data_IF_280984566369
#
_entry.id   IF_280984566369
#
_cell.length_a   1.000
_cell.length_b   1.000
_cell.length_c   1.000
_cell.angle_alpha   90.00
_cell.angle_beta   90.00
_cell.angle_gamma   90.00
#
_symmetry.space_group_name_H-M   'P 1'
#
loop_
_entity.id
_entity.type
_entity.pdbx_description
1 polymer ?
#
# COMPACT_ATOMS: atom_id res chain seq x y z
N UNK A 1 -9.18 -3.31 -17.52
CA UNK A 1 -7.96 -2.92 -16.67
C UNK A 1 -8.84 -2.59 -15.63
N UNK A 2 -8.06 -3.12 -14.31
CA UNK A 2 -9.03 -2.72 -12.99
C UNK A 2 -8.20 -2.40 -12.01
N UNK A 3 -8.56 -0.53 -11.46
CA UNK A 3 -7.27 -0.02 -10.72
C UNK A 3 -8.18 0.50 -9.05
N UNK A 4 -7.35 0.21 -8.45
CA UNK A 4 -7.65 0.76 -6.75
C UNK A 4 -7.41 1.73 -6.02
N UNK A 5 -7.79 2.33 -5.12
CA UNK A 5 -7.62 2.73 -4.47
C UNK A 5 -7.70 1.90 -2.96
N UNK A 6 -6.56 1.89 -2.31
CA UNK A 6 -6.88 0.92 -0.99
C UNK A 6 -6.12 1.94 0.19
N UNK A 7 -6.67 2.60 1.53
CA UNK A 7 -6.52 2.96 2.30
C UNK A 7 -6.48 2.23 3.69
N UNK A 8 -5.63 2.86 4.33
CA UNK A 8 -5.99 2.07 5.83
C UNK A 8 -6.91 3.20 6.89
N UNK A 9 -7.74 3.00 6.84
CA UNK A 9 -8.67 4.24 7.90
C UNK A 9 -8.12 4.39 9.59
N UNK A 10 -7.11 4.69 9.63
CA UNK A 10 -6.09 4.79 11.22
C UNK A 10 -6.34 6.27 11.17
N UNK A 11 -7.38 7.25 10.48
CA UNK A 11 -7.31 9.00 11.24
C UNK A 11 -7.94 9.07 9.68
N UNK A 12 -8.54 10.39 10.08
CA UNK A 12 -8.93 11.04 8.78
C UNK A 12 -7.66 11.35 7.68
N UNK A 13 -8.39 11.15 6.02
CA UNK A 13 -7.94 11.30 4.88
C UNK A 13 -7.16 12.20 4.95
N UNK A 14 -6.02 12.43 4.68
CA UNK A 14 -4.97 13.57 4.37
C UNK A 14 -4.87 13.98 2.78
N UNK A 15 -4.08 14.95 2.74
CA UNK A 15 -3.22 15.37 1.29
C UNK A 15 -3.49 14.56 0.45
N UNK A 16 -1.82 13.19 0.84
CA UNK A 16 -1.11 12.19 0.37
C UNK A 16 -2.09 11.33 0.16
N UNK A 17 -3.17 10.90 0.36
CA UNK A 17 -3.93 9.95 0.60
C UNK A 17 -4.88 10.23 -0.79
N UNK A 18 -5.22 11.79 -0.97
CA UNK A 18 -5.81 11.99 -1.63
C UNK A 18 -5.38 12.39 -3.02
N UNK A 19 -4.17 12.68 -2.97
CA UNK A 19 -3.12 12.65 -4.63
C UNK A 19 -2.89 11.11 -4.98
N UNK A 20 -2.69 10.43 -4.16
CA UNK A 20 -2.88 8.76 -4.74
C UNK A 20 -4.09 8.55 -4.88
N UNK A 21 -5.18 8.53 -4.48
CA UNK A 21 -6.62 8.13 -5.12
C UNK A 21 -6.65 9.53 -6.27
N UNK A 22 -6.49 10.12 -6.37
CA UNK A 22 -6.24 11.36 -7.74
C UNK A 22 -5.64 10.86 -9.11
N UNK A 23 -4.90 10.24 -8.87
CA UNK A 23 -3.68 9.79 -9.97
C UNK A 23 -4.13 8.39 -9.98
N UNK A 24 -4.54 7.57 -9.17
CA UNK A 24 -5.06 6.17 -9.30
C UNK A 24 -6.43 6.01 -10.13
N UNK A 25 -7.34 7.25 -9.63
CA UNK A 25 -8.74 7.44 -10.31
C UNK A 25 -8.72 7.97 -12.14
N UNK A 26 -7.57 9.12 -12.51
CA UNK A 26 -7.20 9.56 -13.43
C UNK A 26 -6.96 8.44 -14.42
N UNK A 27 -6.05 7.35 -14.04
CA UNK A 27 -5.17 6.17 -14.42
C UNK A 27 -6.59 5.61 -15.13
N UNK A 28 -6.49 5.08 -14.04
CA UNK A 28 -8.16 3.61 -14.39
C UNK A 28 -9.04 4.37 -15.06
N UNK A 29 -10.02 5.53 -14.90
CA UNK A 29 -10.92 6.38 -15.70
C UNK A 29 -10.61 6.58 -17.20
N UNK A 30 -9.40 7.10 -17.42
CA UNK A 30 -8.83 7.45 -19.08
C UNK A 30 -8.93 5.97 -19.63
N UNK A 31 -8.53 5.30 -19.04
CA UNK A 31 -8.59 3.59 -19.65
C UNK A 31 -9.78 2.73 -19.62
N UNK A 32 -11.10 3.11 -19.75
CA UNK A 32 -12.57 3.28 -19.45
C UNK A 32 -12.02 1.70 -18.47
N UNK A 33 -11.63 2.02 -16.95
CA UNK A 33 -11.43 0.63 -16.46
C UNK A 33 -12.02 0.97 -14.82
N UNK A 34 -12.63 -0.12 -14.43
CA UNK A 34 -13.12 -0.41 -12.95
C UNK A 34 -12.59 0.28 -12.49
N UNK A 35 -12.62 1.10 -11.36
CA UNK A 35 -12.29 1.43 -10.29
C UNK A 35 -12.64 1.10 -8.43
N UNK A 36 -12.06 0.62 -7.76
CA UNK A 36 -12.19 -0.28 -6.79
C UNK A 36 -12.15 0.60 -5.38
N UNK A 37 -12.45 0.53 -4.67
CA UNK A 37 -11.89 1.46 -3.06
C UNK A 37 -12.24 -0.09 -2.05
N UNK A 38 -10.97 0.14 -1.46
CA UNK A 38 -10.73 -1.29 -0.40
C UNK A 38 -10.28 -0.77 1.06
N UNK A 39 -11.04 -0.84 2.11
CA UNK A 39 -10.60 -0.70 3.14
C UNK A 39 -9.60 -1.42 4.16
N UNK A 40 -8.04 -0.88 3.92
CA UNK A 40 -7.09 -2.12 4.37
C UNK A 40 -6.89 -2.00 6.18
N UNK A 41 -8.60 -2.03 6.60
CA UNK A 41 -7.82 -2.47 8.46
C UNK A 41 -7.72 -3.62 8.80
N UNK A 42 -6.69 -4.09 8.45
CA UNK A 42 -6.32 -5.40 8.97
C UNK A 42 -5.35 -5.45 10.45
N UNK A 43 -5.06 -4.18 10.72
CA UNK A 43 -4.92 -4.10 11.61
C UNK A 43 -5.92 -2.90 12.70
N UNK A 44 -6.48 -4.02 13.44
CA UNK A 44 -8.26 -3.47 13.86
C UNK A 44 -7.77 -2.41 15.38
N UNK A 45 -6.41 -2.74 15.89
CA UNK A 45 -6.10 -2.04 17.04
C UNK A 45 -5.88 -0.51 16.76
N UNK A 46 -5.19 -0.12 15.61
CA UNK A 46 -5.07 1.10 14.76
C UNK A 46 -6.08 1.79 14.15
N UNK A 47 -6.89 0.85 12.92
CA UNK A 47 -7.94 1.27 12.31
C UNK A 47 -9.77 1.31 13.17
N UNK A 48 -10.18 2.29 12.80
CA UNK A 48 -11.50 2.54 13.15
C UNK A 48 -12.45 2.74 11.95
N UNK A 49 -13.57 1.43 12.08
CA UNK A 49 -14.60 1.61 10.99
C UNK A 49 -15.07 3.05 10.72
N UNK A 50 -15.61 3.60 12.24
CA UNK A 50 -15.60 5.22 12.16
C UNK A 50 -14.57 6.37 11.00
N UNK A 51 -13.31 6.10 11.38
CA UNK A 51 -12.47 6.70 9.82
C UNK A 51 -12.50 5.87 8.67
N UNK A 52 -12.96 4.92 8.57
CA UNK A 52 -13.33 4.24 6.92
C UNK A 52 -14.78 4.81 6.73
N UNK A 53 -15.66 5.20 7.60
CA UNK A 53 -16.77 5.84 6.83
C UNK A 53 -16.27 7.36 6.61
N UNK A 54 -15.78 8.11 7.44
CA UNK A 54 -15.30 9.56 6.98
C UNK A 54 -14.35 9.68 5.88
N UNK A 55 -14.02 8.73 5.75
CA UNK A 55 -12.71 8.47 4.64
C UNK A 55 -13.90 8.48 3.19
N UNK A 56 -14.48 7.45 3.53
CA UNK A 56 -15.61 7.55 2.22
C UNK A 56 -16.59 8.48 2.08
N UNK A 57 -16.90 9.62 2.90
CA UNK A 57 -17.40 10.53 2.82
C UNK A 57 -17.18 11.98 2.03
N UNK A 58 -15.75 11.69 3.00
CA UNK A 58 -14.52 13.04 2.47
C UNK A 58 -14.58 12.31 0.78
N UNK A 59 -14.37 11.17 0.03
CA UNK A 59 -13.74 10.76 -1.26
C UNK A 59 -15.17 11.06 -2.03
N UNK A 60 -16.35 10.97 -1.53
CA UNK A 60 -17.41 11.33 -2.30
C UNK A 60 -18.19 13.17 -2.50
N UNK A 61 -17.43 13.71 -1.18
CA UNK A 61 -17.51 15.00 -1.20
C UNK A 61 -16.16 15.54 -2.49
N UNK A 62 -15.32 14.92 -2.33
CA UNK A 62 -14.34 15.62 -3.50
C UNK A 62 -14.60 14.84 -4.58
N UNK A 63 -15.68 14.08 -5.31
CA UNK A 63 -16.37 13.61 -6.13
C UNK A 63 -15.85 12.45 -6.60
N UNK A 64 -15.59 11.83 -5.54
CA UNK A 64 -14.50 10.36 -6.73
C UNK A 64 -16.05 9.41 -6.56
N UNK A 65 -16.11 8.79 -7.75
CA UNK A 65 -17.01 7.75 -7.70
C UNK A 65 -16.27 6.45 -7.70
N UNK A 66 -16.65 5.28 -7.70
CA UNK A 66 -16.12 4.09 -7.60
C UNK A 66 -17.15 2.85 -8.23
N UNK A 67 -16.50 1.57 -8.94
CA UNK A 67 -17.40 0.40 -9.40
C UNK A 67 -18.02 -0.39 -8.55
N UNK A 68 -16.55 -1.25 -7.56
CA UNK A 68 -16.86 -1.98 -6.33
C UNK A 68 -15.88 -1.17 -4.99
N UNK A 69 -16.81 -1.71 -4.01
CA UNK A 69 -16.25 -1.37 -2.78
C UNK A 69 -17.42 -0.99 -1.38
N UNK A 70 -16.54 -0.84 -0.47
CA UNK A 70 -18.04 -0.20 0.14
C UNK A 70 -18.29 0.70 -0.46
N UNK A 71 -20.07 0.65 0.71
CA UNK A 71 -21.40 1.20 0.23
C UNK A 71 -21.95 0.75 -1.49
N UNK A 72 -21.11 0.78 -2.50
CA UNK A 72 -21.84 0.22 -3.75
C UNK A 72 -21.86 -1.02 -4.22
N UNK A 73 -20.90 -1.83 -2.91
CA UNK A 73 -20.84 -3.08 -3.13
C UNK A 73 -20.12 -4.05 -4.69
N UNK A 74 -20.21 -5.13 -5.04
CA UNK A 74 -19.08 -5.41 -6.32
C UNK A 74 -19.51 -6.88 -5.55
N UNK A 75 -18.65 -7.88 -6.90
CA UNK A 75 -18.36 -9.48 -6.83
C UNK A 75 -17.95 -10.05 -5.99
N UNK A 76 -16.81 -8.96 -4.57
CA UNK A 76 -16.35 -9.81 -3.52
C UNK A 76 -17.59 -9.85 -2.55
N UNK A 77 -17.68 -10.37 -1.19
CA UNK A 77 -18.54 -9.99 -0.22
C UNK A 77 -17.97 -9.24 1.08
N UNK A 78 -16.89 -8.94 0.25
CA UNK A 78 -16.47 -7.78 1.36
C UNK A 78 -15.58 -6.60 0.59
N UNK A 79 -15.19 -5.60 1.63
CA UNK A 79 -14.25 -4.17 0.60
C UNK A 79 -13.59 -3.92 1.98
N UNK A 80 -13.48 -4.90 3.16
CA UNK A 80 -13.14 -4.13 4.47
C UNK A 80 -12.23 -6.08 4.95
N UNK A 81 -11.30 -5.27 4.63
CA UNK A 81 -9.75 -6.43 5.20
C UNK A 81 -10.08 -7.47 6.31
N UNK A 82 -10.70 -6.37 7.35
CA UNK A 82 -11.01 -7.31 8.71
C UNK A 82 -11.93 -8.36 8.33
N UNK A 83 -12.76 -8.41 7.30
CA UNK A 83 -14.17 -9.10 7.13
C UNK A 83 -13.41 -10.37 6.18
N UNK A 84 -12.50 -10.42 5.63
CA UNK A 84 -11.81 -11.24 4.73
C UNK A 84 -10.75 -12.25 5.40
N UNK A 85 -10.37 -12.13 6.83
CA UNK A 85 -9.53 -13.02 7.61
C UNK A 85 -9.88 -14.48 7.32
N UNK A 86 -10.69 -15.14 7.04
CA UNK A 86 -10.92 -16.55 6.82
C UNK A 86 -10.06 -16.94 5.45
N UNK A 87 -9.93 -16.14 4.25
CA UNK A 87 -9.23 -16.30 3.24
C UNK A 87 -8.07 -16.17 3.25
N UNK A 88 -7.53 -15.22 4.41
CA UNK A 88 -6.27 -15.54 4.43
C UNK A 88 -5.65 -16.49 5.32
N UNK A 89 -6.45 -17.20 5.80
CA UNK A 89 -6.07 -18.41 7.26
C UNK A 89 -5.91 -19.54 5.91
N UNK A 90 -6.88 -19.46 5.07
CA UNK A 90 -6.48 -20.74 3.93
C UNK A 90 -5.66 -20.81 3.11
N UNK A 91 -5.19 -19.44 2.34
CA UNK A 91 -3.96 -19.50 1.96
C UNK A 91 -2.92 -19.75 2.58
N UNK A 92 -2.90 -19.05 3.37
CA UNK A 92 -1.69 -19.45 4.71
C UNK A 92 -1.48 -20.85 4.75
N UNK A 93 -2.88 -21.69 5.45
CA UNK A 93 -2.40 -23.30 5.16
C UNK A 93 -2.40 -23.91 4.17
N UNK A 94 -2.52 -23.85 3.25
CA UNK A 94 -2.02 -24.27 1.87
C UNK A 94 -0.66 -23.64 1.66
N UNK A 95 -0.03 -22.64 1.88
CA UNK A 95 1.42 -22.35 1.43
C UNK A 95 2.35 -22.94 3.12
N UNK A 96 1.90 -23.49 4.12
CA UNK A 96 2.13 -24.09 5.41
C UNK A 96 2.28 -25.84 5.02
N UNK A 97 1.09 -26.38 4.41
CA UNK A 97 0.72 -27.73 3.73
C UNK A 97 2.12 -28.37 2.46
N UNK A 98 2.43 -26.96 1.65
CA UNK A 98 3.31 -27.46 0.66
C UNK A 98 4.85 -27.01 1.31
N UNK A 99 5.31 -26.76 2.59
CA UNK A 99 6.81 -26.21 2.68
C UNK A 99 6.95 -24.83 2.34
N UNK A 100 6.39 -24.11 1.53
CA UNK A 100 6.70 -23.11 1.35
C UNK A 100 6.83 -21.58 2.61
N UNK A 101 5.98 -22.11 3.65
CA UNK A 101 6.55 -21.10 5.10
C UNK A 101 6.87 -21.39 5.82
N UNK A 102 7.31 -20.72 7.02
CA UNK A 102 7.55 -21.74 8.37
C UNK A 102 7.40 -20.70 9.54
N UNK A 103 7.42 -21.70 10.62
CA UNK A 103 7.53 -20.89 11.81
C UNK A 103 8.92 -20.32 12.31
N UNK A 104 8.63 -18.67 12.94
CA UNK A 104 9.86 -18.01 13.34
C UNK A 104 9.85 -17.64 14.29
N UNK A 105 10.49 -17.50 15.25
CA UNK A 105 10.47 -17.63 16.90
C UNK A 105 11.51 -15.95 17.11
N UNK A 106 11.82 -15.49 16.13
CA UNK A 106 13.03 -14.17 16.40
C UNK A 106 12.06 -13.02 17.35
N UNK A 107 12.63 -12.34 17.73
CA UNK A 107 12.03 -11.40 18.43
C UNK A 107 12.68 -9.82 17.79
N UNK A 108 12.00 -8.77 18.17
CA UNK A 108 12.84 -7.47 17.53
C UNK A 108 13.76 -7.02 17.81
N UNK A 109 14.47 -7.45 19.17
CA UNK A 109 15.61 -7.27 19.26
C UNK A 109 16.36 -7.64 19.04
N UNK A 110 16.63 -9.10 18.77
CA UNK A 110 17.31 -9.65 18.09
C UNK A 110 17.49 -9.53 16.33
N UNK A 111 16.25 -9.43 15.45
CA UNK A 111 16.38 -8.79 14.35
C UNK A 111 16.85 -7.63 14.04
N UNK A 112 16.65 -6.73 15.36
CA UNK A 112 17.47 -5.37 15.16
C UNK A 112 19.24 -5.50 15.44
N UNK A 113 19.88 -6.82 16.05
CA UNK A 113 20.84 -6.96 16.32
C UNK A 113 21.67 -7.57 15.28
N UNK A 114 21.06 -7.65 14.44
CA UNK A 114 21.43 -8.58 12.89
C UNK A 114 21.56 -7.60 11.95
N UNK A 115 21.14 -6.57 12.07
CA UNK A 115 21.13 -5.21 11.06
C UNK A 115 21.71 -4.52 11.59
N UNK A 116 23.25 -4.51 10.44
CA UNK A 116 24.59 -4.13 10.88
C UNK A 116 23.72 -2.87 10.70
N UNK A 117 24.46 -1.83 11.14
CA UNK A 117 24.24 -0.37 11.08
C UNK A 117 23.60 0.44 9.83
N UNK A 118 22.82 0.77 9.84
CA UNK A 118 22.06 0.91 8.14
C UNK A 118 22.72 2.23 7.62
N UNK A 119 23.40 2.19 6.42
CA UNK A 119 23.81 3.29 5.70
C UNK A 119 22.82 3.77 5.26
N UNK A 120 23.55 5.17 5.57
CA UNK A 120 22.22 6.14 5.01
C UNK A 120 21.69 6.02 3.95
N UNK A 121 19.73 5.24 4.07
CA UNK A 121 18.88 4.98 2.85
C UNK A 121 18.36 3.53 3.31
N UNK A 122 19.47 2.47 4.13
CA UNK A 122 18.84 1.27 4.09
C UNK A 122 17.99 0.95 5.10
N UNK A 123 16.50 0.82 5.03
CA UNK A 123 15.85 0.60 5.63
C UNK A 123 14.99 -1.09 5.36
N UNK A 124 16.28 -1.96 5.31
CA UNK A 124 15.94 -3.49 5.33
C UNK A 124 16.53 -3.91 5.90
N UNK A 125 15.38 -4.86 6.99
CA UNK A 125 15.82 -5.63 8.48
C UNK A 125 16.27 -6.90 7.65
N UNK A 126 17.31 -6.89 7.38
CA UNK A 126 18.02 -8.25 6.68
C UNK A 126 17.51 -9.43 8.08
N UNK A 127 16.81 -10.41 7.42
CA UNK A 127 16.66 -11.56 8.08
C UNK A 127 17.82 -12.88 7.81
N UNK A 128 18.19 -13.40 8.93
CA UNK A 128 20.04 -14.27 8.87
C UNK A 128 19.28 -15.66 8.31
N UNK A 129 18.07 -16.00 8.46
CA UNK A 129 17.51 -17.67 7.88
C UNK A 129 17.10 -18.13 9.17
N UNK A 130 17.45 -17.61 10.94
CA UNK A 130 17.93 -18.50 11.78
C UNK A 130 16.71 -19.56 11.71
N UNK A 131 15.49 -19.51 11.35
CA UNK A 131 14.27 -20.61 12.66
C UNK A 131 14.45 -21.35 10.79
N UNK A 132 14.49 -20.91 9.48
CA UNK A 132 14.36 -21.58 8.45
C UNK A 132 14.29 -23.19 8.40
N UNK A 133 15.34 -23.91 8.94
CA UNK A 133 15.88 -25.24 9.29
C UNK A 133 16.00 -25.52 10.34
N UNK A 134 15.10 -25.23 11.45
CA UNK A 134 14.59 -25.64 12.59
C UNK A 134 14.10 -27.01 12.31
N UNK A 135 14.28 -28.08 13.04
CA UNK A 135 13.31 -29.71 12.92
C UNK A 135 12.03 -29.46 13.85
N UNK A 136 11.06 -30.38 13.37
CA UNK A 136 9.79 -30.35 14.01
C UNK A 136 9.69 -30.54 15.74
N UNK A 137 10.99 -31.43 15.99
CA UNK A 137 10.93 -30.92 17.68
C UNK A 137 10.74 -29.90 18.09
N UNK A 138 12.19 -29.37 17.91
CA UNK A 138 12.86 -27.77 18.39
C UNK A 138 11.62 -26.97 17.99
N UNK A 139 10.72 -27.08 17.33
CA UNK A 139 9.33 -26.29 16.90
C UNK A 139 8.53 -27.03 17.87
N UNK A 140 8.48 -27.86 18.15
CA UNK A 140 7.52 -28.21 18.75
C UNK A 140 7.27 -27.50 20.31
N UNK A 141 8.70 -27.74 20.54
CA UNK A 141 8.95 -27.08 21.86
C UNK A 141 8.85 -25.84 22.14
N UNK A 142 9.49 -25.06 21.07
CA UNK A 142 9.21 -23.32 21.19
C UNK A 142 8.14 -23.05 21.00
N UNK A 143 7.10 -23.71 20.43
CA UNK A 143 5.68 -23.14 20.16
C UNK A 143 5.47 -22.96 21.68
N UNK A 144 5.47 -24.15 22.66
CA UNK A 144 4.99 -24.26 23.91
C UNK A 144 4.90 -22.92 24.77
N UNK A 145 6.54 -21.98 24.12
CA UNK A 145 6.93 -21.27 24.66
C UNK A 145 6.56 -19.57 24.38
N UNK A 146 6.23 -19.69 22.92
CA UNK A 146 5.62 -18.65 21.81
C UNK A 146 5.41 -18.77 21.14
N UNK A 147 4.08 -17.90 20.61
CA UNK A 147 3.11 -18.02 19.22
C UNK A 147 4.52 -17.51 18.12
N UNK A 148 4.86 -18.09 17.36
CA UNK A 148 5.82 -18.33 15.98
C UNK A 148 5.08 -16.91 15.29
N UNK A 149 5.85 -16.20 14.41
CA UNK A 149 4.97 -15.69 13.16
C UNK A 149 5.99 -16.62 11.92
N UNK A 150 4.80 -16.33 11.01
CA UNK A 150 4.94 -17.37 9.80
C UNK A 150 5.88 -16.78 8.48
N UNK A 151 6.70 -17.09 8.36
CA UNK A 151 7.85 -16.44 6.59
C UNK A 151 7.57 -17.31 5.71
N UNK A 152 7.47 -16.67 4.98
CA UNK A 152 7.77 -17.70 3.34
C UNK A 152 9.36 -17.98 3.25
N UNK A 153 9.56 -18.60 2.52
CA UNK A 153 11.08 -19.40 2.20
C UNK A 153 11.15 -18.14 0.66
N UNK A 154 11.46 -17.33 0.91
CA UNK A 154 12.74 -16.69 -0.67
C UNK A 154 13.98 -17.80 -0.77
N UNK A 155 13.68 -17.96 -2.53
CA UNK A 155 14.78 -18.48 -3.39
C UNK A 155 15.35 -17.36 -3.87
N UNK A 156 16.63 -17.75 -4.52
CA UNK A 156 17.07 -16.34 -5.13
C UNK A 156 16.26 -16.37 -5.66
N UNK A 157 16.09 -15.20 -6.21
CA UNK A 157 14.85 -14.50 -7.85
C UNK A 157 15.46 -13.14 -8.07
N UNK A 158 15.12 -12.89 -9.13
CA UNK A 158 15.00 -10.97 -9.58
C UNK A 158 13.68 -10.88 -10.28
N UNK A 159 13.61 -9.59 -9.55
CA UNK A 159 12.76 -9.24 -9.85
C UNK A 159 12.81 -8.38 -10.72
N UNK A 160 11.97 -7.83 -11.80
CA UNK A 160 12.18 -6.82 -12.78
C UNK A 160 10.74 -6.46 -13.14
N UNK A 161 10.43 -5.14 -13.12
CA UNK A 161 9.32 -4.56 -13.58
C UNK A 161 9.54 -3.16 -14.28
N UNK A 162 8.61 -2.55 -14.92
CA UNK A 162 8.37 -1.40 -15.62
C UNK A 162 7.99 -0.25 -14.81
N UNK A 163 8.13 0.39 -13.80
CA UNK A 163 7.13 1.48 -13.04
C UNK A 163 6.71 2.62 -13.89
N UNK A 164 5.41 2.59 -13.65
CA UNK A 164 4.49 3.87 -14.51
C UNK A 164 5.53 4.77 -14.43
N UNK A 165 5.74 5.39 -12.87
CA UNK A 165 6.25 6.78 -13.00
C UNK A 165 7.95 6.73 -12.60
N UNK A 166 8.69 5.14 -12.17
CA UNK A 166 10.09 5.28 -11.90
C UNK A 166 10.78 4.71 -12.70
N UNK A 167 10.38 4.23 -14.10
CA UNK A 167 10.42 3.59 -14.60
C UNK A 167 11.37 2.39 -14.34
N UNK A 168 12.35 1.57 -15.06
CA UNK A 168 12.80 0.07 -15.13
C UNK A 168 13.52 -0.26 -13.91
N UNK A 169 12.49 -0.98 -12.80
CA UNK A 169 12.71 -1.22 -11.63
C UNK A 169 13.65 -2.74 -11.64
N UNK A 170 15.14 -2.92 -10.63
CA UNK A 170 15.22 -4.44 -10.73
C UNK A 170 15.80 -4.53 -9.59
N UNK A 171 15.14 -5.59 -8.53
CA UNK A 171 15.62 -6.41 -7.41
C UNK A 171 15.89 -7.06 -7.08
N UNK A 172 17.02 -8.10 -6.74
CA UNK A 172 16.97 -9.14 -6.22
C UNK A 172 16.97 -9.58 -4.67
N UNK A 173 16.17 -10.68 -4.98
CA UNK A 173 15.66 -11.44 -3.15
C UNK A 173 16.82 -12.49 -3.10
N UNK A 174 17.40 -12.53 -1.94
CA UNK A 174 18.41 -13.49 -2.01
C UNK A 174 17.85 -14.53 -0.95
N UNK A 175 18.24 -16.01 -1.23
CA UNK A 175 17.51 -17.34 0.36
C UNK A 175 18.08 -16.77 1.58
N UNK A 176 17.00 -17.55 2.04
CA UNK A 176 17.35 -17.14 3.89
C UNK A 176 17.36 -15.82 3.80
N UNK A 177 17.97 -14.68 3.44
CA UNK A 177 18.34 -13.26 3.89
C UNK A 177 16.96 -12.40 3.56
N UNK A 178 16.29 -12.72 2.59
CA UNK A 178 14.99 -11.83 2.47
C UNK A 178 13.62 -12.46 2.64
N UNK A 179 13.43 -13.49 3.37
CA UNK A 179 12.59 -14.47 4.06
C UNK A 179 11.50 -13.10 5.07
N UNK A 180 10.44 -12.98 4.17
CA UNK A 180 9.24 -11.73 4.92
C UNK A 180 8.47 -12.34 5.47
N UNK A 181 7.77 -11.81 6.72
CA UNK A 181 6.52 -12.78 7.32
C UNK A 181 4.96 -12.27 6.37
N UNK A 182 4.56 -13.26 6.64
CA UNK A 182 2.93 -13.45 6.33
C UNK A 182 1.83 -13.35 7.19
N UNK A 183 2.38 -13.76 8.45
CA UNK A 183 1.80 -13.79 9.95
C UNK A 183 2.32 -13.87 11.08
N UNK A 184 2.16 -12.59 12.00
CA UNK A 184 2.86 -11.79 13.39
C UNK A 184 2.34 -13.33 14.13
N UNK A 185 3.33 -12.89 15.28
CA UNK A 185 3.57 -13.85 16.07
C UNK A 185 2.10 -13.58 16.70
N UNK A 186 1.43 -12.59 17.10
CA UNK A 186 0.30 -12.11 17.25
C UNK A 186 -1.11 -12.22 16.79
N UNK A 187 -0.85 -13.32 15.90
CA UNK A 187 -2.16 -13.46 14.87
C UNK A 187 -2.28 -12.31 13.80
N UNK A 188 -2.02 -11.50 13.60
CA UNK A 188 -2.40 -10.16 12.69
C UNK A 188 -1.71 -11.20 11.48
N UNK A 189 -2.38 -10.52 10.09
CA UNK A 189 -1.56 -10.33 9.15
C UNK A 189 -0.74 -9.87 8.68
N UNK A 190 0.59 -10.20 7.49
CA UNK A 190 0.89 -8.83 7.41
C UNK A 190 0.81 -8.15 6.21
N UNK A 191 0.91 -6.94 5.79
CA UNK A 191 0.63 -6.48 5.15
C UNK A 191 0.65 -6.97 3.48
N UNK A 192 2.00 -7.56 2.63
CA UNK A 192 2.17 -8.31 2.24
C UNK A 192 1.53 -9.33 1.88
N UNK A 193 1.14 -10.05 2.57
CA UNK A 193 -0.31 -11.49 2.67
C UNK A 193 -1.18 -10.38 1.92
N UNK A 194 -1.99 -9.20 2.92
CA UNK A 194 -3.56 -9.32 3.11
C UNK A 194 -3.28 -8.61 1.87
N UNK A 195 -2.71 -7.69 0.83
CA UNK A 195 -2.56 -6.56 -0.53
C UNK A 195 -2.68 -7.37 -1.26
N UNK A 196 -2.32 -8.40 -2.00
CA UNK A 196 -1.78 -9.63 -3.00
C UNK A 196 -2.75 -10.27 -2.65
N UNK A 197 -3.47 -11.05 -1.83
CA UNK A 197 -4.43 -11.73 -1.64
C UNK A 197 -5.73 -11.11 -2.40
N UNK A 198 -5.85 -9.71 -2.13
CA UNK A 198 -7.49 -9.16 -2.04
C UNK A 198 -7.09 -8.24 -3.87
N UNK A 199 -5.69 -8.07 -4.07
CA UNK A 199 -5.77 -7.71 -5.31
C UNK A 199 -6.13 -9.04 -6.41
N UNK A 200 -5.35 -9.80 -5.96
CA UNK A 200 -6.11 -11.21 -6.55
C UNK A 200 -7.18 -11.49 -7.20
N UNK A 201 -8.28 -11.94 -5.28
CA UNK A 201 -9.45 -11.96 -5.59
C UNK A 201 -10.31 -11.08 -6.37
N UNK A 202 -9.59 -9.47 -5.95
CA UNK A 202 -10.30 -8.49 -6.92
C UNK A 202 -9.77 -8.52 -7.88
N UNK A 203 -8.86 -9.55 -8.79
CA UNK A 203 -8.78 -8.95 -10.40
C UNK A 203 -8.52 -7.21 -10.45
N UNK A 204 -7.23 -7.08 -9.59
CA UNK A 204 -6.59 -5.88 -9.69
C UNK A 204 -5.31 -6.18 -11.22
N UNK A 205 -5.10 -5.11 -11.75
CA UNK A 205 -4.63 -4.65 -12.76
C UNK A 205 -3.66 -3.94 -13.11
N UNK A 206 -3.54 -2.55 -11.97
CA UNK A 206 -3.23 -1.98 -11.83
C UNK A 206 -2.94 -1.05 -10.54
N UNK A 207 -2.08 -1.27 -9.73
CA UNK A 207 -1.38 -0.27 -8.14
C UNK A 207 -0.63 1.27 -8.26
N UNK A 208 -1.47 2.06 -8.09
CA UNK A 208 -0.51 3.40 -7.95
C UNK A 208 -0.67 3.75 -6.81
N UNK A 209 0.19 3.96 -6.56
CA UNK A 209 0.73 3.90 -4.36
C UNK A 209 1.76 4.82 -4.32
N UNK A 210 2.45 4.90 -3.12
CA UNK A 210 3.21 5.56 -2.84
C UNK A 210 4.74 5.32 -2.98
N UNK A 211 5.57 6.23 -3.26
CA UNK A 211 7.10 6.07 -3.60
C UNK A 211 7.77 5.00 -2.74
N UNK A 212 7.41 5.34 -0.89
CA UNK A 212 7.91 4.67 -0.01
C UNK A 212 7.62 3.06 -0.41
N UNK A 213 6.52 2.00 -1.17
CA UNK A 213 6.33 0.69 -1.15
C UNK A 213 6.90 0.31 -2.52
N UNK A 214 7.68 1.24 -3.04
CA UNK A 214 8.69 0.29 -4.22
C UNK A 214 9.42 -0.66 -4.01
N UNK A 215 9.93 -0.58 -2.77
CA UNK A 215 11.42 -1.53 -2.15
C UNK A 215 10.15 -3.14 -1.98
N UNK A 216 9.17 -2.60 -1.66
CA UNK A 216 7.92 -3.87 -1.28
C UNK A 216 7.57 -4.68 -1.70
N UNK A 217 7.18 -3.67 -3.58
CA UNK A 217 7.40 -4.85 -4.58
C UNK A 217 7.71 -5.74 -4.63
N UNK A 218 9.26 -6.25 -4.71
CA UNK A 218 10.00 -7.37 -5.04
C UNK A 218 9.40 -8.53 -4.22
N UNK A 219 8.68 -8.17 -2.66
CA UNK A 219 8.66 -9.03 -2.16
C UNK A 219 6.97 -9.66 -2.18
N UNK A 220 6.36 -8.50 -2.92
CA UNK A 220 4.84 -8.92 -3.28
C UNK A 220 4.85 -9.26 -4.93
N UNK A 221 5.72 -9.22 -5.71
CA UNK A 221 5.77 -9.95 -6.91
C UNK A 221 6.10 -11.87 -6.80
N UNK A 222 7.00 -11.52 -5.78
CA UNK A 222 7.47 -12.49 -5.45
C UNK A 222 6.43 -14.03 -4.66
N UNK A 223 5.21 -12.81 -4.03
CA UNK A 223 3.93 -13.45 -3.57
C UNK A 223 3.20 -14.31 -4.81
N UNK A 224 2.83 -13.38 -5.79
CA UNK A 224 2.03 -13.18 -6.76
C UNK A 224 2.64 -14.48 -7.43
N UNK A 225 3.75 -14.77 -7.49
CA UNK A 225 4.30 -15.69 -8.77
C UNK A 225 4.44 -16.93 -7.41
N UNK A 226 4.77 -17.31 -6.28
CA UNK A 226 4.50 -18.32 -5.37
C UNK A 226 3.31 -19.02 -5.43
N UNK A 227 2.16 -17.60 -5.52
CA UNK A 227 0.62 -17.98 -5.84
C UNK A 227 0.10 -18.55 -7.07
N UNK A 228 1.12 -18.44 -8.11
CA UNK A 228 1.06 -19.04 -9.75
C UNK A 228 -0.54 -17.60 -10.33
N UNK A 229 -0.20 -16.66 -9.87
CA UNK A 229 -0.91 -14.99 -10.30
C UNK A 229 -0.12 -14.29 -10.99
N UNK A 230 -0.55 -13.66 -11.61
CA UNK A 230 -0.10 -12.41 -12.22
C UNK A 230 -0.11 -11.19 -11.96
N UNK A 231 1.03 -10.47 -11.75
CA UNK A 231 1.41 -9.41 -10.75
C UNK A 231 0.62 -8.35 -11.59
N UNK A 232 0.08 -7.23 -11.29
CA UNK A 232 -0.54 -5.88 -11.81
C UNK A 232 0.43 -5.28 -12.05
N UNK A 233 0.39 -4.06 -12.84
CA UNK A 233 1.23 -3.19 -13.77
C UNK A 233 1.43 -2.00 -12.06
N UNK A 234 2.41 -1.49 -11.81
CA UNK A 234 3.02 -0.79 -11.02
C UNK A 234 3.19 0.87 -10.91
N UNK A 235 2.76 1.38 -10.79
CA UNK A 235 3.01 2.62 -10.69
C UNK A 235 3.45 3.39 -9.08
N UNK A 236 4.61 3.75 -8.76
CA UNK A 236 4.68 4.50 -7.54
C UNK A 236 4.73 5.98 -7.64
N UNK A 237 3.90 6.69 -7.27
CA UNK A 237 3.54 7.85 -7.15
C UNK A 237 4.57 8.82 -6.46
N UNK A 238 5.29 9.94 -6.19
CA UNK A 238 6.03 10.79 -5.66
C UNK A 238 5.26 10.82 -3.76
N UNK A 239 5.69 10.93 -3.18
CA UNK A 239 5.22 10.99 -1.91
C UNK A 239 5.09 13.01 -1.69
N UNK A 240 4.16 13.26 -1.21
CA UNK A 240 4.14 14.72 -0.88
C UNK A 240 4.47 15.02 0.63
N UNK A 241 5.33 16.02 0.89
CA UNK A 241 6.51 16.23 1.85
C UNK A 241 6.48 17.78 1.99
N UNK A 242 6.44 18.43 3.30
CA UNK A 242 6.46 19.90 3.54
C UNK A 242 7.61 20.36 3.13
N UNK A 243 7.69 21.86 3.43
CA UNK A 243 8.68 22.71 3.10
C UNK A 243 10.44 22.06 3.42
N UNK A 244 10.12 21.86 4.79
CA UNK A 244 11.03 20.85 6.50
C UNK A 244 11.27 19.79 5.75
N UNK A 245 11.00 19.01 4.66
CA UNK A 245 11.05 17.76 3.95
C UNK A 245 10.43 16.41 4.73
N UNK A 246 9.32 16.76 5.38
CA UNK A 246 8.85 15.98 6.41
C UNK A 246 7.47 15.29 5.54
N UNK A 247 7.44 14.51 5.57
CA UNK A 247 6.05 13.71 5.33
C UNK A 247 4.85 14.05 5.63
N UNK A 248 4.00 14.40 4.26
CA UNK A 248 2.16 14.75 5.17
C UNK A 248 1.58 13.74 5.70
N UNK A 249 2.62 12.77 7.10
CA UNK A 249 2.13 11.99 7.75
C UNK A 249 1.59 12.21 9.18
N UNK A 250 0.43 11.41 9.19
CA UNK A 250 -0.53 11.68 10.51
C UNK A 250 0.38 11.94 12.09
N UNK A 251 1.43 11.78 12.23
CA UNK A 251 2.61 12.18 13.48
C UNK A 251 2.68 13.41 13.36
N UNK A 252 3.11 14.15 12.48
CA UNK A 252 2.80 15.60 12.10
C UNK A 252 2.29 16.56 11.41
N UNK A 253 1.16 17.07 11.98
CA UNK A 253 0.03 18.02 11.41
C UNK A 253 0.19 18.00 10.27
N UNK A 254 -0.71 16.59 9.83
CA UNK A 254 -0.75 16.82 8.06
C UNK A 254 -2.43 17.18 8.10
N UNK A 255 -2.26 18.30 6.92
CA UNK A 255 -3.53 19.35 6.62
C UNK A 255 -4.44 17.59 6.26
N UNK A 256 -5.63 17.45 7.01
CA UNK A 256 -6.33 16.42 6.56
C UNK A 256 -7.74 17.13 5.65
N UNK A 257 -8.34 16.23 4.96
CA UNK A 257 -9.62 16.87 4.23
C UNK A 257 -10.70 17.54 4.70
N UNK A 258 -10.83 16.86 6.51
CA UNK A 258 -11.69 17.45 7.15
C UNK A 258 -11.35 18.65 7.43
N UNK A 259 -10.39 19.37 8.09
CA UNK A 259 -9.85 20.50 8.32
C UNK A 259 -9.69 21.78 6.94
N UNK A 260 -9.40 21.30 5.96
CA UNK A 260 -9.43 22.21 5.01
C UNK A 260 -10.99 22.58 4.61
N UNK A 261 -11.94 21.15 4.88
CA UNK A 261 -13.27 21.77 4.33
C UNK A 261 -13.73 22.48 5.64
N UNK A 262 -13.50 22.23 6.63
CA UNK A 262 -14.10 23.21 8.25
C UNK A 262 -12.97 24.92 8.17
N UNK A 263 -12.51 24.92 7.51
CA UNK A 263 -11.73 25.74 7.03
C UNK A 263 -12.32 26.43 5.35
N UNK A 264 -13.24 25.83 5.00
CA UNK A 264 -14.05 26.83 3.92
C UNK A 264 -13.59 26.18 2.27
N UNK A 265 -12.70 25.11 2.60
CA UNK A 265 -12.21 24.82 1.34
C UNK A 265 -13.13 24.24 0.24
N UNK A 266 -13.29 24.29 -0.56
CA UNK A 266 -13.78 23.76 -2.08
C UNK A 266 -12.90 22.46 -2.26
N UNK A 267 -14.02 21.32 -2.69
CA UNK A 267 -13.91 19.98 -3.40
C UNK A 267 -12.61 20.76 -4.55
N UNK A 268 -13.26 21.73 -5.36
CA UNK A 268 -12.10 21.52 -6.89
C UNK A 268 -10.94 22.53 -6.40
N UNK A 269 -10.83 23.33 -4.96
CA UNK A 269 -9.97 23.76 -4.54
C UNK A 269 -8.68 22.87 -4.29
N UNK A 270 -8.98 22.27 -3.67
CA UNK A 270 -8.02 21.22 -3.02
C UNK A 270 -7.52 19.93 -4.16
N UNK A 271 -8.43 19.65 -5.11
CA UNK A 271 -8.25 19.00 -6.01
C UNK A 271 -7.45 19.88 -7.06
N UNK A 272 -7.78 21.33 -7.01
CA UNK A 272 -7.07 22.32 -7.87
C UNK A 272 -4.72 22.05 -7.65
N UNK A 273 -4.96 22.14 -6.32
CA UNK A 273 -3.89 22.54 -5.98
C UNK A 273 -3.06 20.97 -6.31
N UNK A 274 -3.78 19.76 -6.08
CA UNK A 274 -3.18 18.40 -6.41
C UNK A 274 -2.93 18.53 -7.87
N UNK A 275 -3.52 19.06 -8.95
CA UNK A 275 -3.83 19.18 -10.35
C UNK A 275 -2.54 19.88 -10.85
N UNK A 276 -2.39 20.94 -9.72
CA UNK A 276 -0.92 21.90 -10.30
C UNK A 276 0.34 20.93 -10.02
N UNK A 277 0.44 20.03 -8.77
CA UNK A 277 1.36 19.45 -8.15
C UNK A 277 1.46 18.42 -9.34
N UNK A 278 0.56 17.95 -9.97
CA UNK A 278 0.81 16.82 -11.20
C UNK A 278 1.03 17.23 -12.45
N UNK A 279 1.08 18.58 -12.64
CA UNK A 279 1.56 19.23 -13.48
C UNK A 279 -0.26 18.93 -14.89
N UNK A 280 -1.22 18.74 -14.71
CA UNK A 280 -2.03 18.65 -15.12
C UNK A 280 -2.85 20.40 -15.67
N UNK A 281 -2.46 21.06 -14.69
CA UNK A 281 -2.77 22.70 -14.89
C UNK A 281 -1.82 23.54 -14.72
N UNK A 282 -1.68 24.55 -15.17
CA UNK A 282 -0.27 25.56 -15.25
C UNK A 282 -1.18 25.92 -13.52
N UNK A 283 0.21 26.90 -13.16
CA UNK A 283 0.28 27.10 -11.58
C UNK A 283 -0.39 28.13 -11.37
N UNK A 284 -1.24 28.62 -10.88
CA UNK A 284 -2.14 30.15 -10.20
C UNK A 284 -2.32 30.35 -9.20
N UNK A 285 -2.73 31.03 -8.84
CA UNK A 285 -2.98 31.91 -7.45
C UNK A 285 -3.98 31.21 -6.36
N UNK A 286 -5.00 30.24 -7.25
CA UNK A 286 -6.04 29.48 -6.59
C UNK A 286 -6.99 28.32 -7.59
N UNK A 287 -6.13 27.54 -7.93
CA UNK A 287 -6.73 26.81 -8.66
C UNK A 287 -7.69 25.66 -8.25
N UNK A 288 -8.53 25.92 -9.14
CA UNK A 288 -9.49 25.33 -8.73
C UNK A 288 -10.03 24.97 -10.05
N UNK A 289 -10.24 23.31 -9.99
CA UNK A 289 -11.03 22.65 -10.72
C UNK A 289 -11.87 21.21 -10.45
N UNK A 290 -12.99 20.60 -11.32
CA UNK A 290 -13.50 19.66 -10.73
C UNK A 290 -12.88 18.18 -11.42
N UNK A 291 -13.45 16.82 -10.22
CA UNK A 291 -12.50 16.02 -10.54
C UNK A 291 -13.14 15.49 -12.21
N UNK A 292 -14.33 15.31 -12.18
CA UNK A 292 -14.72 15.54 -13.59
C UNK A 292 -13.78 16.02 -14.75
N UNK A 293 -13.91 17.35 -14.58
CA UNK A 293 -12.87 17.85 -15.45
C UNK A 293 -11.31 17.41 -15.53
N UNK A 294 -10.65 17.00 -14.40
CA UNK A 294 -9.35 16.37 -14.32
C UNK A 294 -9.56 15.09 -15.40
N UNK A 295 -10.46 14.18 -15.70
CA UNK A 295 -10.60 13.21 -16.50
C UNK A 295 -10.15 13.55 -17.81
N UNK A 296 -10.17 14.70 -18.03
CA UNK A 296 -9.59 14.97 -19.71
C UNK A 296 -8.10 15.15 -20.00
N UNK A 297 -7.46 15.08 -19.11
CA UNK A 297 -6.05 15.16 -18.61
C UNK A 297 -5.45 13.86 -18.69
N UNK A 298 -4.12 13.41 -19.18
CA UNK A 298 -3.15 12.23 -19.15
C UNK A 298 -2.20 12.55 -18.05
N UNK A 299 -2.03 11.91 -16.96
CA UNK A 299 -0.80 12.16 -16.40
C UNK A 299 0.26 12.14 -16.69
N UNK A 300 1.04 12.96 -16.64
CA UNK A 300 2.56 13.09 -17.49
C UNK A 300 3.52 12.23 -16.23
N UNK A 301 3.51 10.93 -16.88
CA UNK A 301 4.65 10.32 -15.78
C UNK A 301 6.16 11.02 -15.85
N UNK A 302 6.58 11.51 -16.55
CA UNK A 302 8.23 12.42 -16.70
C UNK A 302 7.95 13.09 -15.72
N UNK A 303 6.62 14.10 -15.27
CA UNK A 303 7.23 14.85 -14.23
C UNK A 303 6.67 14.36 -12.48
N UNK A 304 6.34 13.18 -12.69
CA UNK A 304 6.04 12.54 -11.61
C UNK A 304 7.20 11.10 -11.15
N UNK A 305 8.56 11.62 -12.09
CA UNK A 305 9.47 10.42 -12.07
C UNK A 305 10.42 10.99 -11.01
N UNK A 306 10.00 10.85 -9.29
CA UNK A 306 10.72 11.84 -8.33
C UNK A 306 10.23 11.12 -7.42
N UNK A 307 11.06 11.16 -5.88
CA UNK A 307 10.58 10.93 -4.64
C UNK A 307 9.85 11.09 -4.18
N UNK A 308 9.87 12.65 -3.87
CA UNK A 308 9.27 13.10 -3.08
C UNK A 308 8.74 14.81 -4.03
N UNK A 309 7.55 15.55 -4.05
CA UNK A 309 7.04 16.75 -4.39
C UNK A 309 6.63 17.54 -3.01
N UNK A 310 7.34 18.94 -3.17
CA UNK A 310 6.93 19.72 -1.86
C UNK A 310 5.58 20.61 -2.12
N UNK A 311 4.85 20.36 -1.34
CA UNK A 311 3.60 21.25 -1.20
C UNK A 311 4.45 22.11 -0.31
N UNK A 312 3.94 23.19 -1.36
CA UNK A 312 4.38 24.71 -0.65
C UNK A 312 3.03 25.02 -0.04
N UNK A 313 3.29 26.00 0.98
CA UNK A 313 2.48 26.45 2.43
C UNK A 313 1.91 27.72 1.47
N UNK A 314 0.73 27.49 0.65
CA UNK A 314 -0.15 27.74 -0.01
C UNK A 314 -1.64 27.23 0.42
N UNK A 315 -1.57 26.05 1.62
CA UNK A 315 -2.53 25.22 1.84
C UNK A 315 -2.26 25.57 3.28
#
# INVERSE_FOLDING_TARGET
>A
MKGRFAPSPTGYIHLGNVWIALLSYISTRNQHGTYVVRMEDIDMQRSKRSFGEALLDDLEWLGFEWDEGPRVGGPELSYWQSERLPMYDEVLQRLENTGLIYPCFCNRTRLQSIASAPHRGEVVHHYDGHCRSLNSATVKLKRLEKNPSMRIKVTDSTMDFNDIYQGLQHFVLRHGVDDFVLRRGDGMYAYNLAVVLDDIAMGITEIIRGHDLLETTAQQMYLYRTLNAEPPCYGHAPLLIDNDGHRLSKRQKSITVKELRDNGWSAERILGELAVLAGFIPKCDAPSISLKSLLTYTVRTEELRCEHIVLKKSI
#
